data_IF_943541009929
#
_entry.id   IF_943541009929
#
_cell.length_a   1.000
_cell.length_b   1.000
_cell.length_c   1.000
_cell.angle_alpha   90.00
_cell.angle_beta   90.00
_cell.angle_gamma   90.00
#
_symmetry.space_group_name_H-M   'P 1'
#
loop_
_entity.id
_entity.type
_entity.pdbx_description
1 polymer ?
#
# COMPACT_ATOMS: atom_id res chain seq x y z
N UNK A 1 -0.12 -18.53 0.91
CA UNK A 1 0.24 -17.96 0.05
C UNK A 1 0.20 -16.47 -0.45
N UNK A 2 1.40 -15.94 -1.41
CA UNK A 2 1.73 -14.77 -1.35
C UNK A 2 1.14 -14.01 -2.32
N UNK A 3 -0.31 -13.68 -1.32
CA UNK A 3 -1.21 -12.26 -2.22
C UNK A 3 -0.56 -11.33 -2.48
N UNK A 4 -0.29 -11.39 -4.08
CA UNK A 4 0.51 -10.10 -4.99
C UNK A 4 -0.51 -9.03 -5.16
N UNK A 5 -0.23 -8.28 -4.91
CA UNK A 5 -1.54 -6.72 -5.20
C UNK A 5 -0.91 -5.74 -6.40
N UNK A 6 -1.61 -5.40 -7.13
CA UNK A 6 -1.14 -4.42 -7.93
C UNK A 6 -1.61 -3.25 -8.00
N UNK A 7 -0.37 -2.23 -8.72
CA UNK A 7 -0.82 -0.69 -8.93
C UNK A 7 -0.63 -0.41 -9.91
N UNK A 8 -1.73 0.41 -10.50
CA UNK A 8 -1.35 1.55 -11.88
C UNK A 8 -2.07 2.72 -11.57
N UNK A 9 -1.97 3.33 -12.96
CA UNK A 9 -2.67 4.76 -12.50
C UNK A 9 -3.69 5.27 -11.91
N UNK A 10 -4.29 4.32 -11.47
CA UNK A 10 -5.70 4.57 -10.90
C UNK A 10 -5.73 4.27 -9.80
N UNK A 11 -4.75 3.86 -8.75
CA UNK A 11 -4.02 3.18 -7.87
C UNK A 11 -3.86 1.65 -7.12
N UNK A 12 -3.30 1.44 -6.65
CA UNK A 12 -3.29 0.52 -5.29
C UNK A 12 -4.33 -0.35 -5.23
N UNK A 13 -4.77 -1.45 -5.81
CA UNK A 13 -5.54 -2.46 -5.25
C UNK A 13 -5.48 -3.22 -4.33
N UNK A 14 -6.69 -2.89 -3.36
CA UNK A 14 -6.67 -3.36 -1.52
C UNK A 14 -7.17 -4.97 -2.01
N UNK A 15 -6.84 -5.99 -1.17
CA UNK A 15 -7.73 -6.76 -0.80
C UNK A 15 -9.09 -6.32 -0.13
N UNK A 16 -10.38 -7.19 -0.20
CA UNK A 16 -11.67 -6.95 0.32
C UNK A 16 -11.78 -6.65 1.80
N UNK A 17 -10.61 -7.03 2.66
CA UNK A 17 -10.85 -6.97 3.68
C UNK A 17 -9.72 -5.76 4.27
N UNK A 18 -9.28 -5.47 3.84
CA UNK A 18 -8.59 -3.47 3.62
C UNK A 18 -9.87 -2.61 3.32
N UNK A 19 -10.53 -3.11 1.88
CA UNK A 19 -12.07 -2.12 1.17
C UNK A 19 -12.81 -1.67 1.98
N UNK A 20 -13.12 -2.17 3.40
CA UNK A 20 -14.02 -1.56 4.32
C UNK A 20 -13.65 -0.38 4.85
N UNK A 21 -14.70 0.16 4.39
CA UNK A 21 -15.05 1.72 5.12
C UNK A 21 -15.04 1.58 6.13
N UNK A 22 -15.58 0.84 7.20
CA UNK A 22 -15.62 1.22 8.49
C UNK A 22 -14.47 1.48 9.42
N UNK A 23 -13.52 0.64 8.90
CA UNK A 23 -11.97 0.99 9.72
C UNK A 23 -11.02 1.64 8.97
N UNK A 24 -10.39 2.68 9.30
CA UNK A 24 -9.04 2.91 9.25
C UNK A 24 -7.87 2.03 9.01
N UNK A 25 -7.09 2.62 7.92
CA UNK A 25 -6.34 1.86 7.61
C UNK A 25 -4.90 2.60 7.02
N UNK A 26 -3.56 1.88 7.97
CA UNK A 26 -2.41 2.39 7.30
C UNK A 26 -1.61 1.65 6.37
N UNK A 27 -1.52 2.67 5.23
CA UNK A 27 -0.56 1.95 3.97
C UNK A 27 0.54 2.55 3.72
N UNK A 28 1.95 1.46 3.98
CA UNK A 28 3.07 1.80 3.84
C UNK A 28 4.13 1.44 2.86
N UNK A 29 4.21 2.29 1.63
CA UNK A 29 5.38 1.89 0.69
C UNK A 29 6.15 2.31 1.27
N UNK A 30 7.67 1.81 0.28
CA UNK A 30 8.70 2.32 0.15
C UNK A 30 8.88 3.47 0.61
N UNK A 31 8.12 4.64 -0.26
CA UNK A 31 8.11 6.39 -0.63
C UNK A 31 7.44 6.78 0.32
N UNK A 32 6.11 6.10 0.63
CA UNK A 32 5.46 6.89 1.35
C UNK A 32 4.89 6.22 2.39
N UNK A 33 4.17 7.02 3.55
CA UNK A 33 3.03 6.05 4.65
C UNK A 33 1.92 6.74 4.35
N UNK A 34 0.94 6.52 4.02
CA UNK A 34 -0.65 7.08 4.08
C UNK A 34 -1.56 6.64 5.67
N UNK A 35 -2.13 7.24 6.02
CA UNK A 35 -3.04 7.35 7.31
C UNK A 35 -4.47 7.50 6.78
N UNK A 36 -5.31 6.37 6.45
CA UNK A 36 -6.58 6.62 5.96
C UNK A 36 -7.71 6.63 6.79
N UNK A 37 -7.68 7.38 7.62
CA UNK A 37 -9.00 7.63 8.87
C UNK A 37 -10.41 6.61 8.62
N UNK A 38 -10.82 6.54 9.33
CA UNK A 38 -12.44 5.66 9.29
C UNK A 38 -13.36 6.49 8.87
N UNK A 39 -14.56 6.08 7.90
CA UNK A 39 -15.22 7.55 7.46
C UNK A 39 -15.59 7.72 6.44
N UNK A 40 -14.21 7.39 5.77
CA UNK A 40 -14.31 8.00 4.03
C UNK A 40 -14.05 6.95 3.25
N UNK A 41 -14.52 6.59 2.57
CA UNK A 41 -14.53 5.84 1.23
C UNK A 41 -13.44 5.33 0.64
N UNK A 42 -13.30 4.06 1.55
CA UNK A 42 -11.45 3.24 0.84
C UNK A 42 -12.38 2.56 -0.21
N UNK A 43 -12.67 2.63 -1.95
CA UNK A 43 -12.87 1.55 -2.64
C UNK A 43 -11.63 0.73 -2.36
N UNK A 44 -12.32 -0.45 -3.86
CA UNK A 44 -11.00 -1.63 -3.67
C UNK A 44 -10.12 -1.23 -3.99
N UNK A 45 -9.64 0.36 -4.52
CA UNK A 45 -8.72 0.79 -4.74
C UNK A 45 -8.32 2.28 -4.21
N UNK A 46 -7.01 2.34 -3.79
CA UNK A 46 -6.13 3.55 -2.91
C UNK A 46 -5.60 4.60 -4.01
N UNK A 47 -6.28 5.13 -4.26
CA UNK A 47 -6.07 5.95 -5.47
C UNK A 47 -4.81 6.99 -5.23
N UNK A 48 -4.52 7.78 -3.93
CA UNK A 48 -3.60 8.10 -3.68
C UNK A 48 -1.90 7.31 -3.67
N UNK A 49 -2.10 5.78 -3.89
CA UNK A 49 -0.67 5.26 -4.27
C UNK A 49 -0.28 5.08 -5.51
N UNK A 50 0.96 5.08 -5.93
CA UNK A 50 0.90 4.94 -7.08
C UNK A 50 2.06 4.23 -7.85
N UNK A 51 2.64 3.69 -9.14
CA UNK A 51 3.18 3.27 -9.41
C UNK A 51 4.71 3.65 -8.87
N UNK A 52 4.98 5.13 -9.22
CA UNK A 52 6.23 5.67 -8.70
C UNK A 52 6.63 5.49 -7.34
N UNK A 53 5.38 4.71 -6.07
CA UNK A 53 5.69 5.13 -4.43
C UNK A 53 6.52 4.06 -4.65
N UNK A 54 6.65 2.69 -5.26
CA UNK A 54 6.88 1.26 -5.43
C UNK A 54 8.54 2.01 -6.67
N UNK A 55 9.64 0.88 -6.90
CA UNK A 55 10.98 1.08 -7.88
C UNK A 55 12.03 0.15 -7.76
N UNK A 56 13.21 0.66 -8.25
CA UNK A 56 14.24 0.05 -8.22
C UNK A 56 15.37 0.64 -6.57
N UNK A 57 15.99 -0.28 -6.08
CA UNK A 57 16.62 -0.24 -5.18
C UNK A 57 17.70 0.45 -5.15
N UNK A 58 18.09 0.87 -6.03
CA UNK A 58 18.99 1.96 -6.10
C UNK A 58 18.47 3.42 -6.40
N UNK A 59 16.73 3.59 -6.50
CA UNK A 59 16.04 4.91 -6.25
C UNK A 59 15.87 5.18 -5.02
N UNK A 60 16.06 4.23 -3.62
CA UNK A 60 15.27 4.70 -2.28
C UNK A 60 16.39 5.54 -1.63
N UNK A 61 17.37 5.72 -1.33
CA UNK A 61 18.37 7.02 -1.17
C UNK A 61 17.18 7.77 -0.24
N UNK A 62 16.29 7.95 -0.56
CA UNK A 62 15.30 8.85 0.55
C UNK A 62 14.22 7.91 0.91
N UNK A 63 14.27 6.87 0.85
CA UNK A 63 12.82 6.07 1.26
C UNK A 63 12.26 6.50 2.83
N UNK A 64 10.93 6.81 2.87
CA UNK A 64 10.71 6.73 3.87
C UNK A 64 9.95 5.41 5.30
N UNK A 65 10.41 4.11 4.43
CA UNK A 65 9.73 2.90 4.73
C UNK A 65 11.24 1.96 4.13
N UNK A 66 12.80 2.33 4.86
CA UNK A 66 13.77 1.92 4.23
C UNK A 66 14.03 0.46 4.99
N UNK A 67 12.77 -0.14 5.74
CA UNK A 67 12.76 -1.10 5.99
C UNK A 67 11.90 -2.23 5.20
N UNK A 68 11.24 -1.28 4.14
CA UNK A 68 10.36 -2.31 2.93
C UNK A 68 10.95 -2.71 2.01
N UNK A 69 11.29 -3.52 0.91
CA UNK A 69 11.81 -3.98 -0.07
C UNK A 69 11.10 -3.27 -1.05
N UNK A 70 11.31 -2.73 -2.39
CA UNK A 70 10.86 -1.97 -3.14
C UNK A 70 9.69 -2.36 -3.99
N UNK A 71 9.81 -3.81 -3.90
CA UNK A 71 8.17 -4.45 -4.43
C UNK A 71 7.55 -4.63 -3.47
N UNK A 72 7.25 -4.09 -2.43
CA UNK A 72 6.61 -4.58 -0.73
C UNK A 72 5.52 -3.46 -0.26
N UNK A 73 4.36 -3.73 0.15
CA UNK A 73 3.45 -2.75 0.54
C UNK A 73 2.93 -3.12 2.24
N UNK A 74 3.24 -2.27 3.38
CA UNK A 74 2.47 -2.95 4.42
C UNK A 74 1.14 -2.31 4.53
N UNK A 75 0.33 -3.15 4.40
CA UNK A 75 -1.03 -3.05 4.91
C UNK A 75 -1.59 -3.06 6.61
N UNK A 76 -2.08 -1.85 7.08
CA UNK A 76 -2.23 -2.07 9.10
C UNK A 76 -3.55 -1.68 8.96
N UNK A 77 -4.63 -2.40 9.27
CA UNK A 77 -6.26 -1.73 10.13
C UNK A 77 -5.68 -1.71 11.19
N UNK A 78 -6.35 -0.58 11.87
CA UNK A 78 -6.80 0.24 13.09
C UNK A 78 -6.79 -1.09 13.95
N UNK A 79 -6.20 -1.33 15.08
CA UNK A 79 -6.33 -2.39 16.15
C UNK A 79 -5.75 -3.94 15.78
N UNK A 80 -4.97 -4.27 14.57
CA UNK A 80 -4.59 -5.24 13.90
C UNK A 80 -2.66 -5.33 13.78
N UNK A 81 -2.56 -6.17 13.63
CA UNK A 81 -1.38 -6.57 13.03
C UNK A 81 -1.21 -6.36 11.54
N UNK A 82 0.05 -5.41 11.36
CA UNK A 82 0.45 -5.02 9.90
C UNK A 82 0.76 -6.07 9.01
N UNK A 83 -0.05 -6.33 8.09
CA UNK A 83 0.99 -7.73 6.72
C UNK A 83 1.39 -7.07 5.41
N UNK A 84 2.60 -7.83 4.95
CA UNK A 84 2.85 -7.27 3.90
C UNK A 84 3.04 -8.14 3.12
N UNK A 85 2.16 -7.41 1.90
CA UNK A 85 2.28 -7.68 0.81
C UNK A 85 3.46 -7.60 -0.95
N UNK A 86 3.40 -8.36 -1.69
CA UNK A 86 4.14 -7.95 -3.00
C UNK A 86 3.46 -7.17 -3.58
N UNK A 87 3.76 -5.96 -4.28
CA UNK A 87 3.31 -5.65 -5.46
C UNK A 87 3.89 -6.09 -6.85
N UNK A 88 2.66 -6.04 -7.77
CA UNK A 88 2.95 -5.82 -8.99
C UNK A 88 3.05 -4.65 -9.98
N UNK A 89 3.88 -3.82 -10.39
CA UNK A 89 3.58 -2.39 -10.79
C UNK A 89 3.06 -2.87 -12.48
N UNK A 90 1.68 -2.09 -13.27
CA UNK A 90 1.33 -2.52 -13.82
C UNK A 90 1.60 -0.94 -14.81
N UNK A 91 2.11 -1.50 -16.27
CA UNK A 91 2.62 -0.35 -16.77
C UNK A 91 1.37 -0.20 -18.25
#
# INVERSE_FOLDING_TARGET
MSDTLHVDDAGLWLPEEYGNHDQGVVIRTPRATIDHKPGGAIGPQHGMIRPRDFGDEEEFHESRNPELAPDRVKLKRYGEDPETFRVEVDR
#
